data_IF_795450740542
#
_entry.id   IF_795450740542
#
_cell.length_a   1.000
_cell.length_b   1.000
_cell.length_c   1.000
_cell.angle_alpha   90.00
_cell.angle_beta   90.00
_cell.angle_gamma   90.00
#
_symmetry.space_group_name_H-M   'P 1'
#
loop_
_entity.id
_entity.type
_entity.pdbx_description
1 polymer ?
#
# COMPACT_ATOMS: atom_id res chain seq x y z
N UNK A 1 19.32 -10.69 -9.31
CA UNK A 1 19.20 -11.25 -8.43
C UNK A 1 19.67 -10.93 -7.00
N UNK A 2 18.61 -10.05 -6.00
CA UNK A 2 18.54 -9.94 -5.03
C UNK A 2 17.76 -10.34 -3.80
N UNK A 3 18.76 -10.26 -2.30
CA UNK A 3 18.03 -10.91 -1.15
C UNK A 3 18.58 -9.69 -0.21
N UNK A 4 17.37 -9.22 -0.08
CA UNK A 4 17.93 -8.43 1.55
C UNK A 4 16.89 -8.82 2.68
N UNK A 5 17.54 -8.97 3.77
CA UNK A 5 16.96 -9.23 5.00
C UNK A 5 16.11 -8.06 5.37
N UNK A 6 14.96 -8.20 5.93
CA UNK A 6 14.18 -7.33 7.06
C UNK A 6 14.66 -5.96 7.54
N UNK A 7 14.44 -5.00 7.00
CA UNK A 7 14.95 -3.99 7.34
C UNK A 7 14.67 -3.35 8.98
N UNK A 8 15.58 -3.15 9.56
CA UNK A 8 15.07 -2.86 11.39
C UNK A 8 14.53 -1.91 10.96
N UNK A 9 14.91 -0.78 10.31
CA UNK A 9 14.71 0.98 10.27
C UNK A 9 13.80 0.94 8.71
N UNK A 10 12.88 2.07 9.03
CA UNK A 10 12.18 2.86 7.62
C UNK A 10 13.24 3.49 6.98
N UNK A 11 13.48 3.17 5.98
CA UNK A 11 14.10 3.97 4.62
C UNK A 11 13.13 5.33 4.38
N UNK A 12 12.42 5.46 4.61
CA UNK A 12 11.34 6.33 4.99
C UNK A 12 9.87 7.12 5.02
N UNK A 13 9.39 7.89 4.89
CA UNK A 13 7.71 7.98 4.67
C UNK A 13 7.66 8.31 3.81
N UNK A 14 6.03 7.43 3.32
CA UNK A 14 4.55 8.09 2.43
C UNK A 14 4.63 9.58 2.10
N UNK A 15 4.21 9.97 1.14
CA UNK A 15 3.33 11.25 1.24
C UNK A 15 1.94 11.11 2.51
N UNK A 16 1.15 10.26 2.73
CA UNK A 16 0.08 9.52 3.40
C UNK A 16 0.81 9.79 4.67
N UNK A 17 1.92 9.65 5.12
CA UNK A 17 2.46 9.69 6.14
C UNK A 17 3.13 8.40 6.75
N UNK A 18 2.83 7.16 5.90
CA UNK A 18 3.48 5.52 6.72
C UNK A 18 4.41 5.50 6.24
N UNK A 19 5.34 5.06 7.10
CA UNK A 19 6.62 4.33 7.37
C UNK A 19 6.57 3.69 6.09
N UNK A 20 8.12 3.34 5.22
CA UNK A 20 8.47 2.65 4.34
C UNK A 20 9.48 2.06 4.64
N UNK A 21 9.83 0.48 4.38
CA UNK A 21 10.59 0.01 4.32
C UNK A 21 10.84 -0.97 2.89
N UNK A 22 11.63 -0.64 2.24
CA UNK A 22 12.07 -1.42 0.98
C UNK A 22 12.53 -2.95 0.98
N UNK A 23 11.81 -3.77 0.55
CA UNK A 23 12.26 -4.89 0.86
C UNK A 23 13.40 -5.57 -0.48
N UNK A 24 13.07 -5.05 -2.01
CA UNK A 24 13.54 -5.56 -2.96
C UNK A 24 13.11 -4.27 -3.87
N UNK A 25 13.69 -4.14 -4.98
CA UNK A 25 14.20 -2.93 -6.03
C UNK A 25 14.24 -3.93 -7.51
N UNK A 26 13.42 -3.57 -8.52
CA UNK A 26 13.99 -4.24 -9.28
C UNK A 26 13.33 -2.81 -10.90
N UNK A 27 14.37 -3.51 -11.69
CA UNK A 27 13.70 -2.10 -13.03
C UNK A 27 12.60 -2.46 -13.47
N UNK A 28 11.41 -3.26 -13.32
CA UNK A 28 10.03 -3.13 -13.56
C UNK A 28 9.44 -2.80 -12.20
N UNK A 29 9.52 -2.82 -10.89
CA UNK A 29 8.87 -2.58 -10.11
C UNK A 29 9.51 -2.54 -8.67
N UNK A 30 8.91 -2.46 -7.52
CA UNK A 30 9.97 -2.34 -6.08
C UNK A 30 8.95 -2.80 -5.10
N UNK A 31 9.01 -3.37 -4.10
CA UNK A 31 8.24 -4.23 -3.14
C UNK A 31 9.21 -3.36 -1.62
N UNK A 32 7.89 -3.39 -1.38
CA UNK A 32 7.99 -2.61 -0.10
C UNK A 32 7.04 -2.95 0.86
N UNK A 33 7.39 -2.79 2.61
CA UNK A 33 6.54 -2.95 3.41
C UNK A 33 6.34 -1.84 4.23
N UNK A 34 5.27 -0.95 4.48
CA UNK A 34 4.50 -0.26 4.93
C UNK A 34 3.98 -0.38 5.80
N UNK A 35 4.00 0.54 6.92
CA UNK A 35 3.38 0.19 8.26
C UNK A 35 2.95 1.56 9.15
N UNK A 36 1.74 1.92 8.76
CA UNK A 36 0.46 3.13 9.07
C UNK A 36 0.36 3.43 10.87
N UNK A 37 0.73 4.69 10.76
CA UNK A 37 0.10 4.88 12.21
C UNK A 37 -1.80 5.33 12.41
N UNK A 38 -2.16 4.57 13.61
CA UNK A 38 -3.58 4.51 14.00
C UNK A 38 -4.39 6.19 13.55
N UNK A 39 -5.59 6.04 13.18
CA UNK A 39 -6.05 7.23 12.81
C UNK A 39 -5.48 7.97 11.80
N UNK A 40 -4.96 7.03 10.07
CA UNK A 40 -4.21 7.79 10.00
C UNK A 40 -4.91 7.46 8.17
N UNK A 41 -5.89 8.55 7.85
CA UNK A 41 -6.41 8.38 6.47
C UNK A 41 -5.33 9.27 5.31
N UNK A 42 -5.72 8.64 4.37
CA UNK A 42 -4.88 9.07 3.10
C UNK A 42 -5.66 10.67 2.48
N UNK A 43 -4.99 10.86 1.53
CA UNK A 43 -5.85 11.78 0.09
C UNK A 43 -5.95 10.74 -0.40
N UNK A 44 -6.98 11.03 -1.52
CA UNK A 44 -7.20 10.24 -2.61
C UNK A 44 -6.26 10.64 -3.36
N UNK A 45 -5.74 9.12 -4.18
CA UNK A 45 -4.45 9.48 -5.33
C UNK A 45 -5.14 8.80 -6.28
N UNK A 46 -4.78 8.85 -7.47
CA UNK A 46 -4.54 8.26 -8.70
C UNK A 46 -3.11 8.29 -8.93
N UNK A 47 -2.66 7.04 -9.32
CA UNK A 47 -1.04 6.40 -9.84
C UNK A 47 -1.35 7.08 -11.20
N UNK A 48 -0.42 7.66 -12.22
CA UNK A 48 -0.76 8.08 -13.29
C UNK A 48 -0.08 7.11 -14.28
N UNK A 49 0.72 6.05 -13.69
CA UNK A 49 2.14 5.18 -14.68
C UNK A 49 2.50 4.36 -14.17
N UNK A 50 2.41 3.81 -12.71
CA UNK A 50 2.36 2.52 -11.43
C UNK A 50 0.78 2.16 -11.25
N UNK A 51 0.99 0.68 -11.56
CA UNK A 51 -0.20 -0.39 -10.45
C UNK A 51 0.77 -0.58 -9.39
N UNK A 52 -0.39 -0.93 -8.48
CA UNK A 52 0.28 -1.42 -7.18
C UNK A 52 -0.56 -2.66 -7.05
N UNK A 53 -0.16 -3.17 -5.82
CA UNK A 53 -0.56 -4.43 -5.46
C UNK A 53 -0.42 -4.86 -3.92
N UNK A 54 -1.18 -4.63 -3.11
CA UNK A 54 -1.13 -5.08 -1.89
C UNK A 54 -1.41 -5.79 -1.04
N UNK A 55 -0.62 -6.74 -0.28
CA UNK A 55 -0.84 -7.78 0.69
C UNK A 55 -1.24 -7.73 2.22
N UNK A 56 -2.04 -7.42 3.00
CA UNK A 56 -2.16 -6.97 4.23
C UNK A 56 -1.53 -8.34 5.14
N UNK A 57 -0.82 -7.67 6.41
CA UNK A 57 -0.47 -8.70 7.19
C UNK A 57 -0.42 -8.65 8.98
N UNK A 58 -1.53 -7.30 8.82
CA UNK A 58 -1.62 -7.44 9.93
C UNK A 58 -3.13 -6.50 10.16
N UNK A 59 -3.74 -5.85 11.00
CA UNK A 59 -4.40 -4.90 11.46
C UNK A 59 -5.61 -4.67 10.58
N UNK A 60 -6.85 -3.41 10.95
CA UNK A 60 -7.52 -3.44 9.90
C UNK A 60 -7.53 -1.43 9.51
N UNK A 61 -8.55 -1.92 8.10
CA UNK A 61 -9.02 -0.48 7.97
C UNK A 61 -9.27 -0.91 6.49
N UNK A 62 -9.61 0.34 6.11
CA UNK A 62 -10.56 -0.38 4.69
C UNK A 62 -9.84 1.05 3.46
N UNK A 63 -9.73 0.49 2.26
CA UNK A 63 -9.64 0.80 1.28
C UNK A 63 -10.90 1.24 0.12
N UNK A 64 -10.96 2.52 -0.47
CA UNK A 64 -11.63 2.97 -1.49
C UNK A 64 -10.84 2.70 -2.73
N UNK A 65 -11.61 2.42 -3.59
CA UNK A 65 -11.21 2.10 -4.78
C UNK A 65 -12.55 2.55 -5.87
N UNK A 66 -11.66 3.57 -7.35
CA UNK A 66 -12.85 3.73 -7.80
C UNK A 66 -12.03 4.15 -9.36
N UNK A 67 -12.71 3.05 -10.05
CA UNK A 67 -12.16 3.00 -12.16
C UNK A 67 -12.99 3.92 -12.49
N UNK A 68 -13.24 3.32 -14.36
CA UNK A 68 -14.06 3.39 -15.13
C UNK A 68 -15.43 2.51 -14.89
N UNK A 69 -14.96 1.51 -14.31
CA UNK A 69 -16.38 0.76 -14.06
C UNK A 69 -17.34 0.56 -13.33
N UNK A 70 -16.43 1.48 -12.07
CA UNK A 70 -17.51 1.69 -10.40
C UNK A 70 -16.86 2.35 -9.58
N UNK A 71 -17.38 2.52 -8.46
CA UNK A 71 -16.39 2.24 -6.85
C UNK A 71 -16.44 1.26 -5.99
N UNK A 72 -15.48 1.23 -4.93
CA UNK A 72 -16.33 -0.23 -4.42
C UNK A 72 -15.16 -0.10 -2.91
N UNK A 73 -15.22 -0.54 -2.04
CA UNK A 73 -14.36 -0.48 -0.82
C UNK A 73 -14.18 -1.77 -0.24
N UNK A 74 -12.81 -2.35 0.29
CA UNK A 74 -12.94 -3.40 0.64
C UNK A 74 -12.00 -2.93 2.24
N UNK A 75 -12.47 -4.23 2.65
CA UNK A 75 -11.62 -4.40 4.68
C UNK A 75 -10.62 -4.79 4.20
N UNK A 76 -9.65 -4.10 4.99
CA UNK A 76 -7.87 -4.05 4.98
C UNK A 76 -7.94 -4.79 6.13
N UNK A 77 -8.11 -6.27 5.85
CA UNK A 77 -7.75 -7.33 6.95
C UNK A 77 -6.76 -8.21 6.87
N UNK A 78 -6.22 -9.20 7.68
CA UNK A 78 -4.93 -9.85 7.78
C UNK A 78 -5.31 -10.95 6.44
N UNK A 79 -4.36 -10.82 5.32
CA UNK A 79 -4.56 -12.26 4.15
C UNK A 79 -4.99 -11.65 3.00
N UNK A 80 -5.69 -10.16 3.11
CA UNK A 80 -6.21 -9.34 2.18
C UNK A 80 -5.44 -9.16 1.10
N UNK A 81 -5.11 -9.39 -0.28
CA UNK A 81 -4.82 -9.07 -1.10
C UNK A 81 -5.52 -7.88 -2.17
N UNK A 82 -5.59 -6.73 -2.94
CA UNK A 82 -6.32 -5.72 -3.63
C UNK A 82 -5.01 -5.07 -4.40
N UNK A 83 -5.94 -5.32 -5.73
CA UNK A 83 -5.06 -4.78 -6.60
C UNK A 83 -5.25 -3.51 -7.36
N UNK A 84 -4.41 -2.14 -7.22
CA UNK A 84 -4.70 -0.97 -8.05
C UNK A 84 -4.19 -0.98 -9.01
N UNK A 85 -4.73 -0.89 -10.45
CA UNK A 85 -4.54 -0.83 -11.69
C UNK A 85 -4.33 1.04 -11.68
N UNK A 86 -3.27 1.52 -12.84
CA UNK A 86 -3.24 2.57 -13.01
C UNK A 86 -4.17 3.31 -13.58
N UNK A 87 -4.42 4.61 -13.34
CA UNK A 87 -5.15 5.56 -13.12
C UNK A 87 -6.85 5.14 -12.04
N UNK A 88 -6.44 4.34 -11.32
CA UNK A 88 -6.91 3.94 -10.42
C UNK A 88 -7.21 4.93 -9.25
N UNK A 89 -8.59 6.12 -8.75
CA UNK A 89 -8.39 6.27 -7.87
C UNK A 89 -8.61 5.81 -6.89
N UNK A 90 -7.66 6.05 -5.86
CA UNK A 90 -7.92 5.12 -4.14
C UNK A 90 -7.50 6.00 -3.09
N UNK A 91 -8.64 5.79 -1.84
CA UNK A 91 -8.26 6.07 -0.87
C UNK A 91 -8.32 4.96 0.24
N UNK A 92 -6.98 5.53 1.59
CA UNK A 92 -7.30 4.57 2.62
C UNK A 92 -7.69 4.65 4.05
N UNK A 93 -7.97 4.33 5.06
CA UNK A 93 -8.06 4.83 6.30
C UNK A 93 -7.58 3.26 7.06
N UNK A 94 -6.60 3.42 7.81
CA UNK A 94 -6.37 2.30 8.61
C UNK A 94 -6.60 2.70 10.24
N UNK A 95 -7.05 1.89 10.87
CA UNK A 95 -6.69 2.15 12.51
C UNK A 95 -5.75 1.62 12.88
N UNK A 96 -5.24 0.63 12.65
CA UNK A 96 -3.90 -0.05 12.78
C UNK A 96 -3.22 -0.85 11.49
N UNK A 97 -2.36 -0.58 11.10
CA UNK A 97 -2.25 -1.83 9.60
C UNK A 97 -0.64 -1.73 9.32
N UNK A 98 -0.48 -2.99 9.12
CA UNK A 98 1.00 -3.30 8.62
C UNK A 98 0.55 -3.99 7.05
N UNK A 99 1.29 -3.57 6.16
CA UNK A 99 1.29 -4.27 5.15
C UNK A 99 2.22 -4.10 4.39
N UNK A 100 2.21 -5.23 3.02
CA UNK A 100 3.05 -5.24 1.97
C UNK A 100 2.56 -4.60 0.64
N UNK A 101 3.21 -3.99 -0.13
CA UNK A 101 2.64 -3.31 -1.03
C UNK A 101 3.89 -3.89 -2.29
N UNK A 102 3.76 -3.69 -3.85
CA UNK A 102 4.43 -3.49 -4.64
C UNK A 102 3.85 -2.96 -5.71
N UNK A 103 4.74 -1.97 -6.42
CA UNK A 103 4.60 -1.41 -7.09
C UNK A 103 5.19 -1.73 -9.12
#
# INVERSE_FOLDING_TARGET
>A
MQTRSFPSVPDGRSPAGAEVRVLVEGETGSMIHSTVAPGQVNRATVHATVSEFWHVLSGEGQIWRRDATGEETTDLVRGVSVDIPVGTAFQYRLATATLVRTC
#
